data_IF_712204992412
#
_entry.id   IF_712204992412
#
_cell.length_a   1.000
_cell.length_b   1.000
_cell.length_c   1.000
_cell.angle_alpha   90.00
_cell.angle_beta   90.00
_cell.angle_gamma   90.00
#
_symmetry.space_group_name_H-M   'P 1'
#
loop_
_entity.id
_entity.type
_entity.pdbx_description
1 polymer ?
#
# COMPACT_ATOMS: atom_id res chain seq x y z
N UNK A 1 24.73 24.55 16.54
CA UNK A 1 24.03 22.80 17.08
C UNK A 1 22.91 23.15 17.05
N UNK A 2 21.93 23.09 16.51
CA UNK A 2 20.27 23.15 16.75
C UNK A 2 19.83 21.62 15.51
N UNK A 3 19.85 20.59 16.08
CA UNK A 3 18.93 19.38 14.91
C UNK A 3 17.42 19.62 15.46
N UNK A 4 16.93 19.76 14.53
CA UNK A 4 15.58 19.60 14.48
C UNK A 4 15.16 18.05 13.71
N UNK A 5 15.06 17.33 14.82
CA UNK A 5 14.31 15.90 14.84
C UNK A 5 13.09 16.09 14.02
N UNK A 6 12.18 16.58 13.21
CA UNK A 6 11.06 16.82 13.43
C UNK A 6 10.58 15.29 12.93
N UNK A 7 10.22 14.38 14.30
CA UNK A 7 9.61 13.48 14.01
C UNK A 7 7.88 13.73 13.99
N UNK A 8 7.63 14.22 12.44
CA UNK A 8 6.50 14.45 12.57
C UNK A 8 5.36 12.91 12.25
N UNK A 9 4.92 12.36 13.74
CA UNK A 9 4.08 11.68 13.94
C UNK A 9 2.69 12.32 13.92
N UNK A 10 2.40 12.33 12.56
CA UNK A 10 1.00 12.86 12.22
C UNK A 10 0.12 11.51 12.26
N UNK A 11 -1.17 11.84 13.41
CA UNK A 11 -2.23 10.32 12.68
C UNK A 11 -2.70 10.66 11.72
N UNK A 12 -1.86 10.13 10.68
CA UNK A 12 -2.49 10.04 9.30
C UNK A 12 -3.54 8.83 9.28
N UNK A 13 -4.62 8.93 9.89
CA UNK A 13 -5.61 7.41 9.94
C UNK A 13 -5.73 7.24 8.51
N UNK A 14 -4.73 6.55 8.13
CA UNK A 14 -4.63 5.95 6.50
C UNK A 14 -6.03 5.02 7.10
N UNK A 15 -6.67 5.08 5.50
CA UNK A 15 -8.40 4.26 5.80
C UNK A 15 -7.68 2.70 5.99
N UNK A 16 -8.68 2.34 6.93
CA UNK A 16 -8.28 1.01 7.22
C UNK A 16 -8.68 -0.31 6.04
N UNK A 17 -9.06 0.05 4.90
CA UNK A 17 -8.51 -0.28 3.62
C UNK A 17 -7.67 -0.66 2.85
N UNK A 18 -6.61 0.86 3.24
CA UNK A 18 -5.03 0.69 2.94
C UNK A 18 -4.18 -0.36 4.02
N UNK A 19 -4.80 -0.22 5.34
CA UNK A 19 -4.08 -0.73 6.00
C UNK A 19 -4.43 -2.77 6.01
N UNK A 20 -5.56 -3.16 5.11
CA UNK A 20 -6.18 -4.25 5.10
C UNK A 20 -4.94 -4.79 3.45
N UNK A 21 -4.92 -3.99 2.54
CA UNK A 21 -4.42 -4.02 1.42
C UNK A 21 -2.46 -4.64 1.94
N UNK A 22 -1.77 -3.56 2.41
CA UNK A 22 -1.15 -3.91 2.72
C UNK A 22 -0.66 -5.23 3.67
N UNK A 23 -1.16 -5.41 4.54
CA UNK A 23 -1.42 -6.84 5.33
C UNK A 23 -1.12 -7.91 4.32
N UNK A 24 -2.16 -7.85 3.62
CA UNK A 24 -2.46 -9.08 2.40
C UNK A 24 -1.31 -9.04 1.40
N UNK A 25 -0.55 -7.81 1.55
CA UNK A 25 0.95 -7.64 0.44
C UNK A 25 2.01 -8.26 0.67
N UNK A 26 2.34 -9.85 0.53
CA UNK A 26 3.92 -10.68 1.47
C UNK A 26 4.90 -10.31 0.21
N UNK A 27 3.97 -10.31 -0.68
CA UNK A 27 5.65 -10.58 -2.09
C UNK A 27 4.89 -9.37 -3.14
N UNK A 28 5.31 -9.79 -4.35
CA UNK A 28 4.77 -8.67 -5.43
C UNK A 28 3.67 -9.42 -5.96
N UNK A 29 2.42 -8.64 -6.46
CA UNK A 29 1.69 -9.18 -6.07
C UNK A 29 0.72 -8.80 -7.34
N UNK A 30 -0.26 -9.29 -8.21
CA UNK A 30 -0.91 -8.95 -9.46
C UNK A 30 -1.97 -7.97 -8.55
N UNK A 31 -3.09 -7.44 -9.15
CA UNK A 31 -3.96 -6.50 -8.90
C UNK A 31 -4.97 -7.59 -8.45
N UNK A 32 -5.48 -8.63 -9.07
CA UNK A 32 -6.49 -9.78 -9.19
C UNK A 32 -5.81 -10.64 -8.16
N UNK A 33 -4.86 -10.66 -7.73
CA UNK A 33 -3.76 -11.92 -6.83
C UNK A 33 -4.45 -11.39 -5.45
N UNK A 34 -4.13 -9.73 -5.48
CA UNK A 34 -4.57 -9.19 -4.10
C UNK A 34 -6.06 -8.45 -3.69
N UNK A 35 -6.95 -8.61 -4.65
CA UNK A 35 -8.24 -8.36 -4.64
C UNK A 35 -8.59 -9.58 -4.27
N UNK A 36 -8.38 -11.21 -4.82
CA UNK A 36 -8.83 -12.17 -4.09
C UNK A 36 -8.30 -12.42 -2.61
N UNK A 37 -7.18 -12.09 -2.11
CA UNK A 37 -7.09 -12.18 -1.01
C UNK A 37 -7.02 -11.90 0.29
N UNK A 38 -7.92 -10.43 -0.57
CA UNK A 38 -8.91 -9.35 0.32
C UNK A 38 -10.50 -10.03 -0.08
N UNK A 39 -10.71 -11.06 -0.79
CA UNK A 39 -12.26 -11.41 -0.76
C UNK A 39 -13.31 -10.23 -1.87
N UNK A 40 -12.27 -9.24 -2.29
CA UNK A 40 -13.01 -8.39 -3.16
C UNK A 40 -13.03 -8.47 -4.84
N UNK A 41 -14.73 -8.45 -4.95
CA UNK A 41 -14.99 -8.74 -6.34
C UNK A 41 -15.02 -7.77 -7.21
N UNK A 42 -15.09 -6.48 -6.50
CA UNK A 42 -15.37 -5.27 -7.79
C UNK A 42 -13.88 -4.19 -7.78
N UNK A 43 -13.51 -4.48 -9.23
CA UNK A 43 -12.28 -3.88 -9.00
C UNK A 43 -12.17 -2.37 -9.56
N UNK A 44 -13.64 -1.66 -9.18
CA UNK A 44 -13.49 -0.30 -8.91
C UNK A 44 -13.38 0.26 -8.20
N UNK A 45 -14.00 -0.25 -6.80
CA UNK A 45 -13.62 -0.02 -5.26
C UNK A 45 -12.45 -0.41 -4.96
N UNK A 46 -11.62 -1.59 -5.22
CA UNK A 46 -10.46 -2.14 -5.19
C UNK A 46 -9.56 -1.06 -5.44
N UNK A 47 -9.93 -0.43 -6.92
CA UNK A 47 -8.74 0.69 -7.27
C UNK A 47 -8.80 2.10 -6.26
N UNK A 48 -10.22 2.63 -5.93
CA UNK A 48 -10.33 3.82 -5.56
C UNK A 48 -10.17 4.02 -4.19
N UNK A 49 -10.42 2.73 -3.42
CA UNK A 49 -10.79 2.38 -2.00
C UNK A 49 -9.16 2.35 -0.81
N UNK A 50 -8.22 0.58 -1.99
CA UNK A 50 -7.17 0.23 -1.33
C UNK A 50 -5.89 1.15 -1.94
N UNK A 51 -6.23 0.29 -3.81
CA UNK A 51 -4.96 0.21 -3.92
C UNK A 51 -4.06 2.06 -4.67
N UNK A 52 -5.51 2.97 -4.87
CA UNK A 52 -4.89 4.41 -5.22
C UNK A 52 -4.76 4.99 -4.17
N UNK A 53 -5.06 5.40 -2.82
CA UNK A 53 -4.65 5.52 -1.74
C UNK A 53 -3.31 5.17 -0.89
N UNK A 54 -3.23 3.47 -1.36
CA UNK A 54 -1.93 3.11 -0.97
C UNK A 54 -0.35 3.41 -1.82
N UNK A 55 -0.77 3.86 -3.28
CA UNK A 55 0.21 4.64 -4.17
C UNK A 55 0.40 5.75 -4.23
N UNK A 56 -0.77 6.75 -3.69
CA UNK A 56 -0.70 8.03 -3.38
C UNK A 56 0.40 8.27 -2.34
N UNK A 57 0.07 7.89 -1.09
CA UNK A 57 0.68 7.76 -0.12
C UNK A 57 2.05 7.28 0.09
N UNK A 58 2.19 6.05 -1.52
CA UNK A 58 3.74 5.96 -1.64
C UNK A 58 4.32 4.55 -0.41
N UNK A 59 2.95 3.89 -0.32
CA UNK A 59 3.21 2.97 0.64
C UNK A 59 3.14 1.61 -0.46
N UNK A 60 2.63 1.37 -1.31
CA UNK A 60 3.10 0.22 -2.41
C UNK A 60 3.59 1.20 -3.25
N UNK A 61 4.20 0.56 -4.42
CA UNK A 61 4.86 0.95 -5.80
C UNK A 61 4.30 0.00 -7.21
N UNK A 62 4.62 0.55 -8.31
CA UNK A 62 4.33 -0.15 -9.32
C UNK A 62 5.73 -1.37 -9.64
N UNK A 63 5.90 -2.46 -9.92
CA UNK A 63 7.10 -3.15 -10.17
C UNK A 63 7.63 -2.71 -12.05
N UNK A 64 6.32 -2.17 -13.08
CA UNK A 64 6.44 -1.86 -14.10
C UNK A 64 5.77 -0.72 -14.43
N UNK A 65 6.68 0.71 -13.62
CA UNK A 65 6.00 2.39 -13.99
C UNK A 65 6.06 2.56 -15.33
N UNK A 66 6.96 2.13 -16.26
CA UNK A 66 6.97 2.65 -17.54
C UNK A 66 5.89 2.34 -18.65
N UNK A 67 4.60 1.09 -17.83
CA UNK A 67 3.81 0.73 -18.23
C UNK A 67 2.81 0.08 -17.50
N UNK A 68 1.90 1.24 -17.00
CA UNK A 68 1.08 0.57 -16.23
C UNK A 68 -0.28 0.02 -16.26
N UNK A 69 -0.33 -0.28 -17.80
CA UNK A 69 -1.21 -1.33 -18.01
C UNK A 69 -0.68 -2.29 -18.63
N UNK A 70 0.06 -2.72 -18.21
CA UNK A 70 0.62 -3.93 -18.34
C UNK A 70 0.23 -5.03 -17.66
N UNK A 71 -0.04 -6.58 -18.33
CA UNK A 71 -0.35 -7.20 -18.38
C UNK A 71 0.19 -8.30 -16.88
N UNK A 72 1.45 -7.85 -16.92
CA UNK A 72 2.82 -8.34 -15.90
C UNK A 72 2.87 -7.21 -14.69
N UNK A 73 1.96 -6.40 -14.87
CA UNK A 73 2.13 -5.17 -13.61
C UNK A 73 1.92 -6.45 -12.24
N UNK A 74 2.72 -5.32 -11.52
CA UNK A 74 2.51 -6.30 -9.84
C UNK A 74 2.57 -5.14 -9.20
N UNK A 75 2.47 -5.20 -7.58
CA UNK A 75 2.81 -4.16 -6.46
C UNK A 75 3.24 -5.10 -5.77
N UNK A 76 4.48 -3.93 -5.09
CA UNK A 76 4.91 -4.87 -3.58
C UNK A 76 4.91 -3.35 -2.62
N UNK A 77 5.40 -3.68 -1.31
CA UNK A 77 5.44 -2.80 -0.42
C UNK A 77 6.87 -2.27 -0.92
N UNK A 78 6.94 -0.73 -0.40
CA UNK A 78 7.62 0.31 -0.03
C UNK A 78 8.61 -0.11 0.89
N UNK A 79 9.73 0.62 1.09
CA UNK A 79 10.09 1.08 2.60
C UNK A 79 9.09 1.44 3.89
N UNK A 80 8.38 2.86 3.28
CA UNK A 80 7.06 3.32 4.11
C UNK A 80 6.38 2.13 4.38
N UNK A 81 5.76 1.46 3.39
CA UNK A 81 4.77 0.98 3.61
C UNK A 81 5.13 -0.81 4.68
N UNK A 82 6.09 -0.73 4.35
CA UNK A 82 6.51 -2.10 5.34
C UNK A 82 6.53 -1.22 7.24
N UNK A 83 7.41 -0.41 6.87
CA UNK A 83 7.25 0.24 8.04
C UNK A 83 6.02 0.29 8.84
N UNK A 84 5.02 1.06 8.08
CA UNK A 84 3.68 1.50 8.17
C UNK A 84 2.86 0.26 9.05
N UNK A 85 2.94 -1.39 8.09
CA UNK A 85 2.64 -2.31 8.81
C UNK A 85 3.56 -2.74 10.03
N UNK A 86 4.55 -2.86 10.20
CA UNK A 86 5.31 -3.00 11.39
C UNK A 86 4.71 -2.25 12.72
N UNK A 87 4.96 -0.46 12.45
CA UNK A 87 3.81 0.12 13.51
C UNK A 87 2.80 0.04 13.99
N UNK A 88 1.52 -0.47 13.28
CA UNK A 88 0.47 -1.18 13.54
C UNK A 88 0.14 -2.56 13.90
N UNK A 89 1.28 -3.34 14.11
CA UNK A 89 1.13 -4.57 14.91
C UNK A 89 2.03 -4.60 16.03
N UNK A 90 2.58 -3.03 16.39
CA UNK A 90 2.72 -3.13 18.08
C UNK A 90 2.09 -2.25 18.82
N UNK A 91 0.76 -2.33 18.63
CA UNK A 91 -0.39 -1.95 18.86
C UNK A 91 -1.19 -2.47 19.49
#
# INVERSE_FOLDING_TARGET
>A
MILETSSSVTPQVTPPQVGELLAALRVEMSREALQSALGLKDRKSFRERYLGPALAEGLVEMTIPSKPRSRLQKYRLTGKGRRFVADSANE
#
